data_IF_564679281987
#
_entry.id   IF_564679281987
#
_cell.length_a   1.000
_cell.length_b   1.000
_cell.length_c   1.000
_cell.angle_alpha   90.00
_cell.angle_beta   90.00
_cell.angle_gamma   90.00
#
_symmetry.space_group_name_H-M   'P 1'
#
loop_
_entity.id
_entity.type
_entity.pdbx_description
1 polymer ?
#
# COMPACT_ATOMS: atom_id res chain seq x y z
N UNK A 1 5.19 2.33 -15.20
CA UNK A 1 6.14 1.29 -14.75
C UNK A 1 5.13 0.24 -13.65
N UNK A 2 4.71 -1.19 -13.65
CA UNK A 2 4.02 -1.47 -13.02
C UNK A 2 4.69 -1.58 -11.65
N UNK A 3 3.50 -1.08 -10.36
CA UNK A 3 4.04 -1.36 -9.05
C UNK A 3 3.70 -2.80 -8.34
N UNK A 4 4.47 -3.45 -7.92
CA UNK A 4 4.32 -4.35 -6.56
C UNK A 4 4.15 -3.89 -5.72
N UNK A 5 2.46 -4.11 -4.77
CA UNK A 5 1.62 -4.15 -3.73
C UNK A 5 1.56 -4.57 -3.11
N UNK A 6 2.27 -4.53 -1.58
CA UNK A 6 2.08 -5.85 -0.54
C UNK A 6 1.43 -5.26 0.74
N UNK A 7 0.57 -5.79 1.07
CA UNK A 7 -0.35 -6.14 2.40
C UNK A 7 -0.12 -6.75 3.39
N UNK A 8 0.74 -5.92 4.70
CA UNK A 8 1.77 -6.38 5.80
C UNK A 8 1.04 -6.29 6.98
N UNK A 9 0.62 -7.23 7.61
CA UNK A 9 -0.52 -7.19 9.13
C UNK A 9 0.73 -6.69 10.12
N UNK A 10 -0.18 -6.28 11.38
CA UNK A 10 0.03 -5.51 12.48
C UNK A 10 1.54 -6.95 13.32
N UNK A 11 1.90 -7.62 12.74
CA UNK A 11 3.41 -8.58 12.88
C UNK A 11 4.27 -8.65 12.19
N UNK A 12 4.26 -7.55 11.18
CA UNK A 12 5.16 -7.61 10.21
C UNK A 12 5.40 -8.49 8.80
N UNK A 13 3.91 -9.41 8.66
CA UNK A 13 4.39 -10.41 8.56
C UNK A 13 3.08 -9.81 6.31
N UNK A 14 3.83 -10.83 5.74
CA UNK A 14 2.86 -10.69 4.30
C UNK A 14 1.46 -11.20 4.21
N UNK A 15 0.34 -10.46 4.46
CA UNK A 15 -0.45 -11.13 4.41
C UNK A 15 -1.43 -11.20 2.78
N UNK A 16 -0.65 -10.47 1.98
CA UNK A 16 -1.18 -10.84 0.26
C UNK A 16 -0.04 -9.54 -0.37
N UNK A 17 0.24 -9.93 -1.94
CA UNK A 17 0.57 -9.33 -2.65
C UNK A 17 0.21 -9.58 -4.16
N UNK A 18 0.14 -8.42 -4.77
CA UNK A 18 -0.26 -8.17 -6.07
C UNK A 18 0.41 -7.08 -7.29
N UNK A 19 0.61 -7.64 -7.96
CA UNK A 19 1.38 -6.59 -9.32
C UNK A 19 -0.06 -6.00 -9.39
N UNK A 20 -0.04 -4.62 -9.62
CA UNK A 20 -0.79 -3.36 -10.18
C UNK A 20 -0.81 -3.94 -11.96
N UNK A 21 -2.12 -3.48 -12.45
CA UNK A 21 -2.21 -3.84 -13.76
C UNK A 21 -1.82 -2.39 -14.37
N UNK A 22 -1.95 -2.19 -15.64
CA UNK A 22 -1.64 -1.32 -16.60
C UNK A 22 -1.74 -0.08 -16.58
N UNK A 23 -3.52 0.07 -15.75
CA UNK A 23 -3.90 1.38 -15.38
C UNK A 23 -3.61 1.63 -13.72
N UNK A 24 -2.43 1.01 -13.38
CA UNK A 24 -2.00 1.02 -11.96
C UNK A 24 -3.28 0.43 -11.17
N UNK A 25 -4.23 -0.40 -11.53
CA UNK A 25 -5.32 -0.80 -10.54
C UNK A 25 -4.83 -1.84 -9.93
N UNK A 26 -5.11 -2.32 -8.52
CA UNK A 26 -4.58 -3.26 -7.76
C UNK A 26 -5.92 -4.29 -6.72
N UNK A 27 -6.06 -4.96 -6.65
CA UNK A 27 -6.84 -5.76 -5.49
C UNK A 27 -6.19 -6.46 -4.37
N UNK A 28 -5.93 -6.10 -2.92
CA UNK A 28 -6.00 -7.45 -2.31
C UNK A 28 -6.76 -7.50 -1.15
N UNK A 29 -7.16 -8.51 -0.55
CA UNK A 29 -7.62 -8.63 0.89
C UNK A 29 -6.96 -8.99 1.81
N UNK A 30 -8.13 -8.49 2.54
CA UNK A 30 -7.60 -8.30 4.31
C UNK A 30 -8.16 -9.73 4.74
N UNK A 31 -7.11 -10.52 5.53
CA UNK A 31 -7.65 -11.63 6.27
C UNK A 31 -8.64 -11.44 7.45
N UNK A 32 -8.33 -10.70 7.90
CA UNK A 32 -8.76 -10.23 9.82
C UNK A 32 -9.30 -8.63 9.15
N UNK A 33 -9.91 -8.19 10.09
CA UNK A 33 -10.07 -6.61 10.50
C UNK A 33 -8.76 -6.31 11.55
N UNK A 34 -8.45 -4.76 11.28
CA UNK A 34 -7.27 -4.43 11.91
C UNK A 34 -6.32 -3.34 11.05
N UNK A 35 -5.33 -2.91 11.31
CA UNK A 35 -4.27 -1.79 10.69
C UNK A 35 -3.36 -3.00 10.28
N UNK A 36 -3.24 -2.69 8.86
CA UNK A 36 -2.02 -3.12 7.64
C UNK A 36 -1.01 -1.85 7.30
N UNK A 37 0.13 -2.18 7.12
CA UNK A 37 1.04 -1.38 5.77
C UNK A 37 0.33 -1.96 4.53
N UNK A 38 0.53 -1.06 3.87
CA UNK A 38 0.34 -1.03 2.47
C UNK A 38 1.79 -0.68 2.05
N UNK A 39 2.80 -1.30 1.27
CA UNK A 39 3.86 -0.99 0.97
C UNK A 39 3.74 -1.33 -0.87
N UNK A 40 4.50 0.02 -1.49
CA UNK A 40 4.61 -0.02 -2.79
C UNK A 40 5.68 0.43 -3.54
N UNK A 41 6.39 -0.85 -4.56
CA UNK A 41 7.58 -0.43 -5.30
C UNK A 41 7.40 -0.60 -7.19
N UNK A 42 8.13 0.20 -7.63
CA UNK A 42 8.32 -0.13 -8.43
C UNK A 42 9.33 0.43 -9.91
N UNK A 43 10.14 0.03 -10.42
CA UNK A 43 11.46 0.05 -10.70
C UNK A 43 11.46 1.00 -11.26
N UNK A 44 13.08 1.67 -10.62
CA UNK A 44 13.27 3.28 -10.46
C UNK A 44 12.74 4.40 -9.62
N UNK A 45 11.65 4.23 -8.93
CA UNK A 45 10.51 4.78 -7.71
C UNK A 45 11.41 4.40 -6.61
N UNK A 46 11.29 5.60 -5.28
CA UNK A 46 10.99 5.49 -4.29
C UNK A 46 10.14 4.51 -3.72
N UNK A 47 10.32 3.98 -2.91
CA UNK A 47 9.27 2.70 -2.35
C UNK A 47 8.18 3.83 -1.44
N UNK A 48 7.07 3.74 -1.79
CA UNK A 48 5.81 3.72 -0.54
C UNK A 48 5.39 3.13 0.26
N UNK A 49 4.91 3.44 1.83
CA UNK A 49 4.20 2.64 2.28
C UNK A 49 3.34 3.45 3.59
N UNK A 50 2.05 3.24 3.03
CA UNK A 50 0.85 3.90 4.33
C UNK A 50 0.07 3.11 4.81
N UNK A 51 -0.70 3.64 6.02
CA UNK A 51 -1.62 2.62 6.92
C UNK A 51 -2.61 2.31 6.26
N UNK A 52 -3.32 1.35 6.47
CA UNK A 52 -4.79 0.90 5.80
C UNK A 52 -5.55 0.68 6.92
N UNK A 53 -6.84 0.80 7.52
CA UNK A 53 -7.57 -0.25 8.47
C UNK A 53 -8.45 -0.56 8.00
N UNK A 54 -9.09 -1.42 8.30
CA UNK A 54 -10.10 -2.35 8.08
C UNK A 54 -10.92 -2.77 9.35
N UNK A 55 -12.86 -2.36 9.53
CA UNK A 55 -13.57 -2.43 10.82
C UNK A 55 -13.58 -3.68 10.80
N UNK A 56 -13.37 -4.55 9.30
CA UNK A 56 -14.19 -5.46 9.29
C UNK A 56 -13.90 -6.44 8.22
N UNK A 57 -13.89 -7.57 7.62
CA UNK A 57 -13.23 -8.32 6.51
C UNK A 57 -14.16 -8.32 5.57
N UNK A 58 -14.87 -7.85 5.54
CA UNK A 58 -15.86 -7.57 4.28
C UNK A 58 -16.37 -5.96 3.59
N UNK A 59 -15.39 -5.36 4.52
CA UNK A 59 -15.15 -3.69 4.04
C UNK A 59 -14.77 -3.47 3.03
N UNK A 60 -14.75 -2.98 1.95
CA UNK A 60 -13.87 -2.38 0.72
C UNK A 60 -13.31 -1.06 1.27
N UNK A 61 -12.02 -0.53 1.61
CA UNK A 61 -11.49 0.33 1.32
C UNK A 61 -10.59 0.62 0.11
N UNK A 62 -10.96 2.04 -0.39
CA UNK A 62 -9.93 2.27 -1.87
C UNK A 62 -9.06 3.24 -1.37
N UNK A 63 -7.60 3.12 -1.46
CA UNK A 63 -6.36 3.84 -1.53
C UNK A 63 -5.70 3.94 -2.18
N UNK A 64 -5.31 5.28 -3.04
CA UNK A 64 -4.52 5.78 -4.14
C UNK A 64 -3.14 5.81 -3.55
N UNK A 65 -2.36 5.21 -4.23
CA UNK A 65 -0.58 5.25 -3.84
C UNK A 65 0.27 6.03 -4.94
N UNK A 66 0.50 7.12 -4.97
CA UNK A 66 1.63 8.30 -5.60
C UNK A 66 2.96 8.10 -5.25
N UNK A 67 3.89 7.15 -6.43
CA UNK A 67 5.13 6.68 -6.39
C UNK A 67 6.10 7.72 -6.97
N UNK A 68 6.95 8.19 -6.18
CA UNK A 68 8.25 9.00 -6.92
C UNK A 68 7.29 10.64 -6.85
N UNK A 69 6.77 10.64 -5.82
CA UNK A 69 6.25 12.39 -5.25
C UNK A 69 7.64 12.56 -4.51
N UNK A 70 7.85 13.63 -4.83
CA UNK A 70 9.26 14.74 -4.15
C UNK A 70 8.78 14.44 -2.34
N UNK A 71 9.80 13.91 -1.74
CA UNK A 71 9.67 14.14 -0.35
C UNK A 71 10.09 15.43 0.01
N UNK A 72 9.35 16.12 -0.12
CA UNK A 72 9.25 17.74 0.61
C UNK A 72 9.29 17.37 2.23
N UNK A 73 10.58 17.09 2.64
CA UNK A 73 10.38 16.99 4.00
C UNK A 73 10.38 18.65 4.15
N UNK A 74 9.06 18.94 4.98
CA UNK A 74 8.52 20.09 5.35
C UNK A 74 9.48 20.76 6.96
N UNK A 75 10.84 20.59 6.49
CA UNK A 75 11.57 21.40 7.86
C UNK A 75 11.01 22.88 7.56
N UNK A 76 10.05 23.09 8.36
CA UNK A 76 10.01 24.03 8.95
C UNK A 76 10.72 24.35 10.46
N UNK A 77 11.56 25.42 10.12
CA UNK A 77 12.34 25.98 11.37
C UNK A 77 11.30 26.30 12.57
#
# INVERSE_FOLDING_TARGET
>A
PRATVTLIDHRGRQSGIVVADGAGAFALAARSAGTYILAATAPGLPPLATHVAYTSVDEQVTVDLRLGADVRENATR
#
